data_IF_930192683030
#
_entry.id   IF_930192683030
#
_cell.length_a   1.000
_cell.length_b   1.000
_cell.length_c   1.000
_cell.angle_alpha   90.00
_cell.angle_beta   90.00
_cell.angle_gamma   90.00
#
_symmetry.space_group_name_H-M   'P 1'
#
loop_
_entity.id
_entity.type
_entity.pdbx_description
1 polymer ?
#
# COMPACT_ATOMS: atom_id res chain seq x y z
N UNK A 1 25.35 17.27 14.74
CA UNK A 1 24.86 16.72 14.07
C UNK A 1 23.22 17.16 14.25
N UNK A 2 22.19 17.86 13.36
CA UNK A 2 21.31 17.81 13.74
C UNK A 2 20.77 16.15 13.27
N UNK A 3 19.97 15.97 13.80
CA UNK A 3 18.97 14.43 14.23
C UNK A 3 17.76 15.20 12.99
N UNK A 4 18.21 15.22 11.48
CA UNK A 4 16.72 15.52 10.73
C UNK A 4 15.70 14.53 11.74
N UNK A 5 14.46 15.15 11.27
CA UNK A 5 13.22 14.39 11.28
C UNK A 5 13.14 13.28 10.30
N UNK A 6 13.47 11.81 11.13
CA UNK A 6 12.90 10.99 10.18
C UNK A 6 11.04 10.77 8.84
N UNK A 7 10.80 12.44 9.82
CA UNK A 7 9.18 12.39 8.89
C UNK A 7 9.46 13.81 7.91
N UNK A 8 8.48 13.72 6.99
CA UNK A 8 8.48 14.33 5.86
C UNK A 8 6.59 14.80 6.11
N UNK A 9 6.71 16.29 6.23
CA UNK A 9 5.08 16.96 6.30
C UNK A 9 4.86 17.79 5.07
N UNK A 10 3.90 17.21 4.36
CA UNK A 10 3.28 17.54 3.35
C UNK A 10 1.70 18.23 3.44
N UNK A 11 1.56 19.50 3.01
CA UNK A 11 0.13 20.15 3.05
C UNK A 11 -0.52 20.74 1.85
N UNK A 12 -1.69 20.88 1.64
CA UNK A 12 -1.95 21.15 0.50
C UNK A 12 -2.98 22.55 0.86
N UNK A 13 -3.54 23.62 0.36
CA UNK A 13 -3.96 25.17 1.12
C UNK A 13 -4.91 24.82 1.50
N UNK A 14 -5.72 23.77 1.05
CA UNK A 14 -7.06 23.48 1.44
C UNK A 14 -7.34 22.72 2.83
N UNK A 15 -6.09 22.55 3.43
CA UNK A 15 -6.10 22.30 4.70
C UNK A 15 -5.79 20.38 4.40
N UNK A 16 -5.68 19.77 3.55
CA UNK A 16 -5.44 18.56 3.76
C UNK A 16 -3.74 18.15 3.56
N UNK A 17 -3.94 17.08 4.57
CA UNK A 17 -2.03 17.27 5.35
C UNK A 17 -1.56 15.32 4.74
N UNK A 18 -0.82 15.25 4.85
CA UNK A 18 -0.08 13.89 4.70
C UNK A 18 1.28 13.58 5.47
N UNK A 19 1.92 12.79 6.32
CA UNK A 19 3.07 12.14 6.61
C UNK A 19 3.46 10.97 6.34
N UNK A 20 4.62 11.65 6.07
CA UNK A 20 5.70 10.35 5.64
C UNK A 20 6.85 10.12 5.81
N UNK A 21 6.80 8.97 6.74
CA UNK A 21 8.14 8.55 7.63
C UNK A 21 9.21 8.12 6.25
N UNK A 22 10.33 8.26 6.72
CA UNK A 22 11.18 8.12 5.60
C UNK A 22 11.84 6.36 6.19
N UNK A 23 11.79 5.67 6.86
CA UNK A 23 12.08 4.20 6.77
C UNK A 23 10.19 3.88 6.22
N UNK A 24 10.59 2.97 4.79
CA UNK A 24 9.97 2.79 3.81
C UNK A 24 9.19 3.73 3.05
N UNK A 25 9.31 4.69 2.89
CA UNK A 25 8.87 6.07 2.22
C UNK A 25 7.50 5.85 2.64
N UNK A 26 7.00 5.67 3.59
CA UNK A 26 5.86 4.83 4.76
C UNK A 26 4.85 5.95 4.66
N UNK A 27 3.65 5.96 3.67
CA UNK A 27 2.73 7.19 4.57
C UNK A 27 2.18 6.59 5.72
N UNK A 28 2.20 7.63 6.66
CA UNK A 28 1.79 6.93 8.02
C UNK A 28 0.54 7.65 8.01
N UNK A 29 -0.25 8.88 7.23
CA UNK A 29 -1.31 9.48 7.88
C UNK A 29 -1.64 10.36 6.69
N UNK A 30 -2.74 10.50 6.09
CA UNK A 30 -3.45 10.98 5.35
C UNK A 30 -4.91 11.71 5.54
N UNK A 31 -5.14 12.67 5.56
CA UNK A 31 -5.94 13.64 6.22
C UNK A 31 -6.69 14.56 5.12
N UNK A 32 -7.75 14.53 4.74
CA UNK A 32 -8.58 15.75 3.85
C UNK A 32 -8.54 16.37 4.49
N UNK A 33 -8.98 17.48 3.70
CA UNK A 33 -9.63 19.13 4.29
C UNK A 33 -10.31 19.59 5.17
N UNK A 34 -10.94 18.08 5.48
CA UNK A 34 -12.23 18.04 6.36
C UNK A 34 -11.40 17.50 7.64
N UNK A 35 -9.97 17.46 7.74
CA UNK A 35 -9.72 17.02 8.75
C UNK A 35 -9.94 15.28 8.86
N UNK A 36 -10.90 14.55 8.62
CA UNK A 36 -10.53 13.14 8.43
C UNK A 36 -9.38 12.39 8.03
N UNK A 37 -8.97 11.58 8.86
CA UNK A 37 -7.79 10.37 8.42
C UNK A 37 -8.46 9.07 7.75
N UNK A 38 -7.90 9.04 7.12
CA UNK A 38 -8.70 8.21 5.75
C UNK A 38 -7.36 6.74 5.89
N UNK A 39 -6.23 6.52 6.57
CA UNK A 39 -5.12 5.72 6.50
C UNK A 39 -5.00 5.40 8.06
N UNK A 40 -5.24 4.13 8.32
CA UNK A 40 -5.05 2.94 10.08
C UNK A 40 -3.85 3.11 9.91
N UNK A 41 -3.31 3.07 11.08
CA UNK A 41 -2.23 3.33 11.62
C UNK A 41 -2.80 2.80 12.81
N UNK A 42 -1.83 1.29 13.05
CA UNK A 42 -1.76 0.77 14.54
C UNK A 42 -0.85 1.32 15.37
N UNK A 43 -1.32 1.56 16.94
CA UNK A 43 -1.12 1.79 18.24
C UNK A 43 0.06 0.98 18.63
N UNK A 44 0.14 -0.13 17.91
CA UNK A 44 1.43 -0.82 18.67
C UNK A 44 2.39 -0.80 16.93
N UNK A 45 2.31 -0.29 16.24
CA UNK A 45 2.95 0.03 15.14
C UNK A 45 4.70 0.50 15.83
N UNK A 46 5.43 -0.12 15.09
CA UNK A 46 7.29 -0.31 15.58
C UNK A 46 8.02 0.50 14.52
N UNK A 47 8.19 2.01 14.60
CA UNK A 47 8.75 2.90 13.72
C UNK A 47 10.30 2.23 14.15
N UNK A 48 10.95 1.51 13.57
CA UNK A 48 11.99 0.98 14.23
C UNK A 48 12.94 -0.19 13.17
N UNK A 49 13.43 -0.04 11.99
CA UNK A 49 14.33 -1.52 11.79
C UNK A 49 14.68 -2.32 12.40
N UNK A 50 14.84 -3.43 11.76
CA UNK A 50 13.99 -4.31 10.30
C UNK A 50 12.89 -4.46 10.51
N UNK A 51 12.09 -3.50 11.45
CA UNK A 51 10.29 -3.84 10.86
C UNK A 51 10.00 -3.21 10.18
N UNK A 52 8.64 -3.64 9.43
CA UNK A 52 7.78 -2.65 9.20
C UNK A 52 6.72 -2.26 9.93
N UNK A 53 6.59 -0.69 9.55
CA UNK A 53 5.38 -0.01 10.61
C UNK A 53 4.26 -1.04 9.45
N UNK A 54 3.49 -0.50 10.93
CA UNK A 54 2.07 -1.28 10.74
C UNK A 54 1.07 -0.30 10.28
N UNK A 55 0.15 -1.02 9.16
CA UNK A 55 -0.43 0.34 9.15
C UNK A 55 -0.05 1.14 7.88
N UNK A 56 -0.56 2.10 7.24
CA UNK A 56 -0.41 3.20 6.62
C UNK A 56 -0.31 2.50 5.01
N UNK A 57 1.02 3.04 3.98
CA UNK A 57 1.17 2.49 2.70
C UNK A 57 2.47 1.72 2.65
N UNK A 58 2.68 0.49 3.20
CA UNK A 58 3.84 -0.52 2.51
C UNK A 58 4.32 -0.26 1.46
N UNK A 59 5.45 -0.16 0.70
CA UNK A 59 5.67 -0.68 -0.77
C UNK A 59 6.41 -1.64 -0.22
N UNK A 60 5.55 -2.73 -0.72
CA UNK A 60 5.80 -3.88 -0.94
C UNK A 60 7.11 -4.11 -2.23
N UNK A 61 8.15 -4.50 -2.03
CA UNK A 61 9.29 -4.25 -2.88
C UNK A 61 10.48 -5.28 -2.77
N UNK A 62 11.09 -6.09 -3.45
CA UNK A 62 11.15 -6.56 -4.93
C UNK A 62 9.93 -8.16 -4.84
N UNK A 63 9.31 -7.71 -4.47
CA UNK A 63 8.34 -9.01 -3.97
C UNK A 63 7.40 -8.97 -2.82
N UNK A 64 6.03 -9.29 -3.60
CA UNK A 64 4.71 -9.19 -2.59
C UNK A 64 4.41 -10.37 -2.08
N UNK A 65 4.21 -10.66 -0.71
CA UNK A 65 4.48 -11.68 0.16
C UNK A 65 5.63 -12.45 0.09
N UNK A 66 5.90 -13.76 -0.50
CA UNK A 66 6.39 -14.86 -0.88
C UNK A 66 6.56 -15.24 -2.58
N UNK A 67 5.76 -14.41 -3.39
CA UNK A 67 5.71 -14.24 -4.51
C UNK A 67 7.19 -13.87 -5.12
N UNK A 68 8.45 -14.37 -5.27
CA UNK A 68 9.45 -14.11 -5.33
C UNK A 68 10.42 -14.73 -4.81
N UNK A 69 11.61 -14.76 -5.29
CA UNK A 69 13.24 -15.27 -4.53
C UNK A 69 13.49 -15.41 -2.99
N UNK A 70 12.98 -13.98 -2.35
CA UNK A 70 13.28 -13.63 -0.68
C UNK A 70 12.52 -14.30 -0.24
N UNK A 71 13.39 -14.73 1.32
CA UNK A 71 12.91 -15.64 2.32
C UNK A 71 12.23 -14.24 3.26
N UNK A 72 12.80 -13.02 2.83
CA UNK A 72 11.98 -11.82 3.40
C UNK A 72 10.27 -11.79 2.73
N UNK A 73 9.00 -11.63 3.30
CA UNK A 73 7.82 -11.59 2.97
C UNK A 73 7.73 -9.80 3.14
N UNK A 74 7.25 -9.75 1.26
CA UNK A 74 6.63 -8.49 0.96
C UNK A 74 7.88 -7.88 0.63
N UNK A 75 9.46 -8.44 0.54
CA UNK A 75 10.81 -7.87 0.06
C UNK A 75 11.18 -6.74 0.96
N UNK A 76 11.82 -5.89 0.83
CA UNK A 76 13.03 -5.35 1.66
C UNK A 76 12.82 -3.24 1.66
N UNK A 77 12.27 -3.11 0.45
CA UNK A 77 11.82 -1.75 0.27
C UNK A 77 10.66 -0.93 1.74
N UNK A 78 10.08 -1.38 2.00
CA UNK A 78 9.33 -0.96 3.27
C UNK A 78 10.14 -1.13 4.60
N UNK A 79 11.19 -1.63 4.72
CA UNK A 79 12.31 -2.33 5.77
C UNK A 79 13.68 -1.03 5.36
N UNK A 80 13.57 -0.27 4.29
CA UNK A 80 14.48 0.59 3.88
C UNK A 80 14.32 1.71 4.63
N UNK A 81 15.59 2.43 5.16
CA UNK A 81 15.57 3.73 4.51
C UNK A 81 15.86 4.30 3.34
N UNK A 82 14.85 5.60 2.94
CA UNK A 82 14.53 5.89 1.84
C UNK A 82 15.01 7.68 1.69
N UNK A 83 15.42 7.85 1.05
CA UNK A 83 16.15 9.94 0.97
C UNK A 83 15.26 10.52 -0.11
N UNK A 84 14.69 11.86 0.90
CA UNK A 84 14.22 12.79 0.05
C UNK A 84 14.69 12.93 -1.15
N UNK A 85 14.18 12.74 -2.27
CA UNK A 85 14.68 13.17 -3.88
C UNK A 85 14.09 14.75 -3.75
N UNK A 86 13.51 14.95 -3.69
CA UNK A 86 12.42 16.63 -3.53
C UNK A 86 11.24 16.26 -2.66
N UNK A 87 11.06 17.88 -2.57
CA UNK A 87 10.05 18.02 -1.60
C UNK A 87 9.54 19.77 -2.22
N UNK A 88 8.26 20.01 -2.55
CA UNK A 88 7.86 20.82 -3.24
C UNK A 88 6.29 21.24 -2.97
N UNK A 89 5.76 22.40 -1.84
CA UNK A 89 4.68 22.27 -1.06
C UNK A 89 3.72 20.75 -1.00
N UNK A 90 3.05 20.50 -1.68
CA UNK A 90 1.33 19.58 -1.38
C UNK A 90 2.49 18.01 -2.00
N UNK A 91 3.82 18.37 -2.50
CA UNK A 91 4.45 17.18 -3.11
C UNK A 91 5.33 16.70 -2.47
N UNK A 92 5.92 15.25 -2.60
CA UNK A 92 7.57 14.83 -2.13
C UNK A 92 7.63 13.28 -2.63
N UNK A 93 8.78 13.63 -3.28
CA UNK A 93 9.67 12.86 -3.93
C UNK A 93 10.75 11.99 -3.04
N UNK A 94 10.35 10.62 -2.87
CA UNK A 94 11.40 9.70 -1.93
C UNK A 94 11.67 8.53 -3.16
N UNK A 95 13.42 8.12 -2.82
CA UNK A 95 14.03 7.71 -3.75
C UNK A 95 15.06 6.27 -2.45
N UNK A 96 15.04 5.40 -3.11
CA UNK A 96 16.07 4.00 -2.91
C UNK A 96 16.57 3.80 -3.98
N UNK A 97 17.68 2.77 -3.52
CA UNK A 97 18.71 2.65 -4.74
C UNK A 97 19.59 1.05 -4.26
N UNK A 98 19.89 0.77 -5.18
CA UNK A 98 20.23 -0.72 -4.71
C UNK A 98 22.05 -0.16 -3.93
N UNK A 99 22.08 1.01 -3.87
CA UNK A 99 23.27 1.41 -3.63
C UNK A 99 23.32 1.93 -2.38
N UNK A 100 21.84 2.35 -1.81
CA UNK A 100 21.36 2.34 -0.55
C UNK A 100 22.00 1.49 0.92
N UNK A 101 21.88 0.59 0.35
CA UNK A 101 22.35 -1.12 1.58
C UNK A 101 23.04 -2.09 0.75
N UNK A 102 23.34 -2.90 1.31
CA UNK A 102 24.06 -4.12 1.08
C UNK A 102 22.88 -5.12 1.02
N UNK A 103 22.00 -4.82 -0.27
CA UNK A 103 20.82 -5.83 -0.25
C UNK A 103 21.18 -7.53 -0.59
N UNK A 104 22.30 -7.54 -1.07
CA UNK A 104 22.76 -8.77 -1.76
C UNK A 104 23.45 -9.32 -0.53
N UNK A 105 23.86 -9.11 0.72
CA UNK A 105 24.12 -9.83 1.94
C UNK A 105 23.27 -9.94 2.71
N UNK A 106 22.20 -9.02 2.79
CA UNK A 106 21.06 -9.05 3.50
C UNK A 106 19.63 -9.48 3.57
N UNK A 107 19.78 -9.61 1.87
CA UNK A 107 18.37 -10.37 1.54
C UNK A 107 18.14 -11.17 0.31
N UNK A 108 19.87 -11.44 0.00
CA UNK A 108 20.19 -12.63 -1.36
C UNK A 108 19.74 -11.44 -2.91
N UNK A 109 19.61 -10.11 -2.68
CA UNK A 109 18.88 -9.46 -4.37
C UNK A 109 20.46 -8.69 -4.92
N UNK A 110 20.27 -9.32 -5.80
CA UNK A 110 21.83 -9.34 -6.79
C UNK A 110 21.55 -8.19 -7.79
N UNK A 111 19.99 -7.11 -8.20
CA UNK A 111 19.58 -6.87 -9.07
C UNK A 111 19.92 -5.39 -8.64
N UNK A 112 20.70 -5.00 -9.58
CA UNK A 112 20.60 -3.34 -9.42
C UNK A 112 19.35 -2.59 -10.14
N UNK A 113 19.18 -1.56 -9.11
CA UNK A 113 17.55 -0.88 -9.03
C UNK A 113 17.45 0.64 -8.75
N UNK A 114 16.61 1.52 -9.29
CA UNK A 114 16.33 2.84 -8.63
C UNK A 114 14.68 2.85 -8.50
N UNK A 115 14.43 3.12 -7.30
CA UNK A 115 13.10 3.35 -6.99
C UNK A 115 12.78 4.61 -7.20
N UNK A 116 11.46 5.48 -7.62
CA UNK A 116 10.96 7.00 -6.81
C UNK A 116 9.83 6.38 -6.71
N UNK A 117 9.20 6.76 -5.32
CA UNK A 117 7.72 7.35 -5.28
C UNK A 117 7.72 8.39 -4.69
N UNK A 118 6.59 8.75 -5.58
CA UNK A 118 6.09 10.27 -5.21
C UNK A 118 4.54 10.37 -4.58
N UNK A 119 4.30 11.01 -3.74
CA UNK A 119 3.08 11.15 -2.97
C UNK A 119 2.95 12.99 -3.04
N UNK A 120 1.34 13.06 -4.04
CA UNK A 120 0.64 14.76 -3.66
C UNK A 120 -0.28 14.76 -3.79
N UNK A 121 -0.59 15.34 -2.83
CA UNK A 121 -1.80 16.09 -1.90
C UNK A 121 -3.12 16.74 -2.67
N UNK A 122 -4.36 16.49 -2.97
CA UNK A 122 -5.35 17.99 -2.91
C UNK A 122 -6.21 17.75 -1.80
N UNK A 123 -6.87 18.66 -1.95
CA UNK A 123 -8.53 18.35 -0.85
C UNK A 123 -8.75 16.85 -0.69
N UNK A 124 -9.02 16.61 -1.39
CA UNK A 124 -9.69 15.12 -1.20
C UNK A 124 -8.77 13.94 -2.27
N UNK A 125 -7.87 14.27 -2.38
CA UNK A 125 -7.24 13.05 -3.48
C UNK A 125 -5.60 12.89 -3.04
N UNK A 126 -4.90 11.80 -2.93
CA UNK A 126 -4.18 11.19 -2.88
C UNK A 126 -3.56 10.85 -4.13
N UNK A 127 -2.64 11.37 -4.58
CA UNK A 127 -1.84 10.50 -6.07
C UNK A 127 -0.66 10.04 -5.25
N UNK A 128 -0.38 8.71 -5.32
CA UNK A 128 0.87 7.88 -5.60
C UNK A 128 1.42 7.36 -6.52
N UNK A 129 3.00 7.96 -7.12
CA UNK A 129 3.33 7.77 -8.31
C UNK A 129 4.76 6.77 -8.34
N UNK A 130 4.75 5.84 -8.40
CA UNK A 130 5.76 4.72 -8.20
C UNK A 130 6.58 4.53 -9.93
N UNK A 131 7.64 4.77 -9.49
CA UNK A 131 8.89 4.48 -11.05
C UNK A 131 10.24 3.46 -10.51
N UNK A 132 10.11 2.19 -11.13
CA UNK A 132 11.32 1.06 -10.74
C UNK A 132 11.77 1.81 -12.34
N UNK A 133 13.18 1.51 -11.84
CA UNK A 133 14.04 1.15 -12.85
C UNK A 133 15.33 0.15 -13.06
N UNK A 134 15.17 -0.71 -13.97
CA UNK A 134 16.61 -1.51 -13.69
C UNK A 134 17.86 -0.42 -14.25
N UNK A 135 18.42 -0.59 -13.25
CA UNK A 135 20.11 -0.24 -13.39
C UNK A 135 21.00 -0.74 -13.69
N UNK A 136 21.02 -2.15 -13.51
CA UNK A 136 21.97 -3.26 -14.14
C UNK A 136 21.83 -3.60 -15.35
N UNK A 137 22.71 -4.70 -15.50
CA UNK A 137 23.13 -5.29 -17.32
C UNK A 137 22.33 -6.28 -17.36
N UNK A 138 21.54 -6.96 -16.54
CA UNK A 138 20.55 -8.09 -16.95
C UNK A 138 18.91 -8.04 -16.39
N UNK A 139 17.97 -8.75 -16.95
CA UNK A 139 16.72 -8.75 -16.55
C UNK A 139 16.37 -9.14 -15.51
N UNK A 140 15.79 -7.96 -15.00
CA UNK A 140 15.07 -7.90 -12.94
C UNK A 140 13.61 -8.30 -13.14
N UNK A 141 13.87 -9.26 -12.66
CA UNK A 141 12.02 -9.64 -12.33
C UNK A 141 11.39 -9.29 -10.89
N UNK A 142 10.17 -9.01 -10.53
CA UNK A 142 10.12 -8.52 -9.04
C UNK A 142 8.75 -8.54 -9.33
N UNK A 143 7.69 -8.20 -8.29
CA UNK A 143 6.32 -8.23 -8.25
C UNK A 143 6.75 -6.93 -7.09
N UNK A 144 4.99 -6.50 -6.84
CA UNK A 144 4.94 -5.25 -6.15
C UNK A 144 3.71 -4.83 -6.00
N UNK A 145 3.43 -4.48 -4.33
CA UNK A 145 2.37 -3.79 -4.39
C UNK A 145 2.34 -2.34 -2.99
N UNK A 146 1.11 -1.92 -3.27
CA UNK A 146 1.02 -0.37 -2.10
C UNK A 146 0.25 -1.39 -1.20
N UNK A 147 0.42 -1.79 0.21
CA UNK A 147 0.12 -2.27 1.08
C UNK A 147 -0.60 -1.36 1.91
N UNK A 148 -1.96 -0.96 1.34
CA UNK A 148 -2.59 0.41 1.87
C UNK A 148 -3.66 -0.30 2.71
N UNK A 149 -3.90 0.09 4.08
CA UNK A 149 -4.31 0.02 5.14
C UNK A 149 -5.35 0.93 5.22
N UNK A 150 -6.68 1.09 5.20
CA UNK A 150 -7.39 1.99 4.96
C UNK A 150 -8.37 2.02 6.28
N UNK A 151 -8.99 3.20 7.01
CA UNK A 151 -9.28 3.52 8.63
C UNK A 151 -10.77 3.28 7.71
N UNK A 152 -11.19 2.88 8.62
CA UNK A 152 -12.54 1.98 8.48
C UNK A 152 -13.56 2.79 9.73
N UNK A 153 -14.82 2.71 10.12
CA UNK A 153 -15.41 3.07 11.42
C UNK A 153 -15.84 2.23 11.85
N UNK A 154 -16.07 0.85 11.25
CA UNK A 154 -16.58 -0.44 11.58
C UNK A 154 -16.84 -1.36 9.99
N UNK A 155 -15.83 -2.21 10.77
CA UNK A 155 -15.23 -3.34 9.49
C UNK A 155 -16.58 -3.68 8.93
N UNK A 156 -17.69 -4.28 9.65
CA UNK A 156 -18.60 -5.15 9.84
C UNK A 156 -19.91 -4.59 8.76
N UNK A 157 -19.54 -3.12 8.71
CA UNK A 157 -20.59 -2.34 8.00
C UNK A 157 -19.77 -1.87 6.44
N UNK A 158 -18.47 -1.97 6.53
CA UNK A 158 -17.82 -1.28 5.85
C UNK A 158 -18.40 -2.49 4.06
N UNK A 159 -18.05 -2.28 3.01
CA UNK A 159 -17.65 -3.07 1.47
C UNK A 159 -16.92 -2.11 0.56
N UNK A 160 -16.21 -3.68 -0.08
CA UNK A 160 -15.88 -3.24 -1.07
C UNK A 160 -16.64 -3.45 -2.57
N UNK A 161 -16.58 -2.93 -3.58
CA UNK A 161 -17.13 -2.90 -4.80
C UNK A 161 -16.25 -2.88 -6.06
N UNK A 162 -16.34 -2.92 -7.06
CA UNK A 162 -15.55 -3.09 -8.27
C UNK A 162 -14.96 -4.71 -8.70
N UNK A 163 -15.30 -5.78 -7.84
CA UNK A 163 -14.64 -6.90 -7.89
C UNK A 163 -15.72 -7.96 -7.98
N UNK A 164 -16.82 -7.89 -8.87
CA UNK A 164 -17.98 -8.53 -9.05
C UNK A 164 -17.05 -9.74 -10.24
N UNK A 165 -17.43 -11.18 -10.12
CA UNK A 165 -17.07 -11.81 -10.60
C UNK A 165 -15.67 -11.75 -11.12
N UNK A 166 -14.82 -11.22 -10.48
CA UNK A 166 -13.20 -11.41 -10.92
C UNK A 166 -12.82 -12.55 -9.88
N UNK A 167 -11.60 -13.21 -10.62
CA UNK A 167 -11.36 -14.11 -10.29
C UNK A 167 -10.07 -14.07 -9.07
N UNK A 168 -9.97 -14.55 -8.06
CA UNK A 168 -8.66 -14.65 -7.11
C UNK A 168 -8.12 -15.40 -6.29
N UNK A 169 -6.89 -15.62 -5.73
CA UNK A 169 -6.49 -16.58 -5.27
C UNK A 169 -6.43 -16.18 -3.45
N UNK A 170 -7.05 -17.72 -2.84
CA UNK A 170 -7.33 -17.42 -2.03
C UNK A 170 -6.32 -17.65 -0.71
N UNK A 171 -5.94 -16.73 0.00
CA UNK A 171 -4.87 -17.63 0.63
C UNK A 171 -4.74 -17.98 2.01
N UNK A 172 -6.11 -18.51 2.16
CA UNK A 172 -6.45 -19.15 3.90
C UNK A 172 -7.23 -20.61 2.96
N UNK A 173 -7.33 -20.68 1.66
CA UNK A 173 -7.28 -21.75 1.11
C UNK A 173 -6.20 -22.54 -0.07
N UNK A 174 -4.87 -22.40 0.72
CA UNK A 174 -3.77 -22.82 -0.30
C UNK A 174 -3.52 -21.69 -1.90
N UNK A 175 -4.44 -21.09 -1.63
CA UNK A 175 -4.37 -19.77 -3.31
C UNK A 175 -4.90 -20.60 -3.62
N UNK A 176 -6.39 -21.25 -3.91
CA UNK A 176 -6.69 -22.03 -4.54
C UNK A 176 -7.50 -21.17 -5.59
N UNK A 177 -8.30 -21.28 -6.72
CA UNK A 177 -8.41 -20.00 -7.60
C UNK A 177 -10.33 -20.11 -7.08
N UNK A 178 -10.65 -18.72 -7.06
CA UNK A 178 -12.18 -18.58 -6.80
C UNK A 178 -12.26 -17.69 -7.22
N UNK A 179 -13.69 -17.12 -7.19
CA UNK A 179 -14.74 -16.54 -8.50
C UNK A 179 -15.67 -16.39 -7.09
N UNK A 180 -16.03 -14.71 -7.27
CA UNK A 180 -16.74 -13.77 -6.21
C UNK A 180 -18.32 -13.40 -6.48
N UNK A 181 -19.24 -14.51 -6.49
CA UNK A 181 -20.60 -13.99 -7.09
C UNK A 181 -21.32 -13.10 -6.19
N UNK A 182 -20.66 -11.73 -5.19
CA UNK A 182 -21.69 -11.11 -4.85
C UNK A 182 -21.14 -9.64 -5.65
N UNK A 183 -21.81 -9.14 -5.60
CA UNK A 183 -21.86 -8.03 -6.37
C UNK A 183 -20.93 -6.60 -5.46
N UNK A 184 -20.47 -7.00 -3.87
CA UNK A 184 -19.64 -6.32 -3.22
C UNK A 184 -19.13 -7.62 -2.22
N UNK A 185 -17.70 -7.06 -1.61
CA UNK A 185 -17.49 -7.62 -0.56
C UNK A 185 -17.26 -7.07 0.92
N UNK A 186 -18.29 -8.25 1.46
CA UNK A 186 -18.32 -7.64 2.96
C UNK A 186 -16.95 -8.39 3.97
N UNK A 187 -16.90 -8.17 4.79
CA UNK A 187 -15.95 -8.68 5.70
C UNK A 187 -16.71 -9.30 7.22
N UNK A 188 -16.90 -10.56 7.07
CA UNK A 188 -17.29 -11.47 8.35
C UNK A 188 -16.82 -11.90 9.23
N UNK A 189 -15.30 -12.35 8.75
CA UNK A 189 -13.97 -13.29 9.10
C UNK A 189 -12.54 -12.70 8.51
N UNK A 190 -11.57 -13.67 8.23
CA UNK A 190 -10.35 -13.63 8.29
C UNK A 190 -10.52 -13.68 6.60
N UNK A 191 -10.19 -12.32 5.58
CA UNK A 191 -10.00 -12.16 4.86
C UNK A 191 -8.49 -12.19 4.16
N UNK A 192 -8.04 -12.97 3.58
CA UNK A 192 -6.56 -12.55 2.25
C UNK A 192 -6.58 -13.15 0.80
N UNK A 193 -7.36 -11.99 0.39
CA UNK A 193 -7.76 -12.22 -1.30
C UNK A 193 -7.28 -11.58 -2.07
N UNK A 194 -5.82 -12.08 -3.41
CA UNK A 194 -5.55 -11.88 -4.49
C UNK A 194 -6.60 -11.89 -5.18
N UNK A 195 -6.98 -10.48 -5.87
CA UNK A 195 -7.83 -10.63 -7.07
C UNK A 195 -7.18 -10.62 -8.60
N UNK A 196 -6.88 -11.17 -9.43
CA UNK A 196 -6.05 -11.04 -10.58
C UNK A 196 -7.01 -10.40 -11.70
N UNK A 197 -6.14 -9.21 -12.42
CA UNK A 197 -6.28 -8.49 -13.64
C UNK A 197 -7.71 -8.17 -13.28
N UNK A 198 -8.27 -7.09 -12.11
CA UNK A 198 -9.14 -6.54 -11.57
C UNK A 198 -9.66 -5.01 -12.60
N UNK A 199 -10.87 -4.20 -12.55
CA UNK A 199 -11.29 -3.58 -12.80
C UNK A 199 -10.32 -2.09 -12.25
N UNK A 200 -10.09 -1.14 -13.18
CA UNK A 200 -9.10 -0.23 -13.02
C UNK A 200 -9.41 0.78 -11.75
N UNK A 201 -10.72 0.49 -11.09
CA UNK A 201 -11.13 1.06 -10.24
C UNK A 201 -12.11 0.61 -9.33
N UNK A 202 -11.86 0.40 -8.14
CA UNK A 202 -12.35 -0.04 -6.72
C UNK A 202 -12.73 0.72 -5.89
N UNK A 203 -13.77 0.53 -5.08
CA UNK A 203 -14.41 1.30 -4.30
C UNK A 203 -14.48 0.74 -2.46
N UNK A 204 -14.22 1.67 -1.95
CA UNK A 204 -14.60 1.20 -0.40
C UNK A 204 -15.67 2.03 0.07
N UNK A 205 -16.95 1.55 0.38
CA UNK A 205 -18.05 2.10 0.89
C UNK A 205 -17.79 1.89 2.49
N UNK A 206 -17.58 3.04 3.11
CA UNK A 206 -17.63 3.34 4.78
C UNK A 206 -18.80 3.69 5.04
N UNK A 207 -20.20 3.24 5.40
CA UNK A 207 -21.63 3.62 5.07
C UNK A 207 -21.66 4.66 6.63
N UNK A 208 -20.77 3.85 7.61
CA UNK A 208 -20.72 4.65 8.99
C UNK A 208 -20.25 5.90 9.12
N UNK A 209 -18.67 5.49 8.45
CA UNK A 209 -17.96 7.03 8.42
C UNK A 209 -18.26 8.32 6.97
N UNK A 210 -19.54 7.54 6.59
CA UNK A 210 -20.28 8.60 5.82
C UNK A 210 -19.30 8.64 4.77
N UNK A 211 -18.70 7.61 4.08
CA UNK A 211 -17.80 8.31 3.16
C UNK A 211 -17.59 6.93 1.66
N UNK A 212 -17.47 7.30 0.87
CA UNK A 212 -16.69 6.57 -0.43
C UNK A 212 -15.42 6.69 -0.62
N UNK A 213 -14.73 5.85 -0.36
CA UNK A 213 -13.19 5.90 -0.93
C UNK A 213 -12.85 5.44 -2.44
N UNK A 214 -12.63 6.05 -3.69
CA UNK A 214 -12.45 5.38 -5.17
C UNK A 214 -11.03 5.45 -4.90
N UNK A 215 -10.74 4.22 -5.54
CA UNK A 215 -9.15 3.69 -5.78
C UNK A 215 -9.09 3.36 -6.84
N UNK A 216 -8.69 4.68 -7.78
CA UNK A 216 -7.77 4.26 -9.28
C UNK A 216 -6.57 4.23 -9.60
N UNK A 217 -6.69 3.05 -10.58
CA UNK A 217 -5.38 2.52 -10.78
C UNK A 217 -4.37 2.94 -11.96
N UNK A 218 -3.23 2.80 -12.63
CA UNK A 218 -2.45 2.35 -13.19
C UNK A 218 -1.68 1.30 -13.63
N UNK A 219 -1.07 0.98 -14.86
CA UNK A 219 -0.20 -0.94 -14.35
C UNK A 219 0.20 -1.76 -13.12
N UNK A 220 -1.15 -1.37 -12.47
CA UNK A 220 -1.23 -1.94 -11.24
C UNK A 220 -2.87 -3.09 -11.27
N UNK A 221 -2.58 -4.29 -11.99
CA UNK A 221 -3.66 -4.94 -12.03
C UNK A 221 -4.50 -5.60 -11.32
N UNK A 222 -3.67 -5.98 -9.75
CA UNK A 222 -4.32 -6.85 -9.04
C UNK A 222 -4.55 -5.81 -7.89
N UNK A 223 -5.73 -6.70 -6.82
CA UNK A 223 -5.97 -6.00 -6.03
C UNK A 223 -5.82 -6.83 -4.45
N UNK A 224 -5.32 -6.59 -3.79
CA UNK A 224 -5.51 -7.12 -2.29
C UNK A 224 -6.31 -7.00 -1.41
N UNK A 225 -7.17 -7.74 -1.32
CA UNK A 225 -8.07 -7.66 0.02
C UNK A 225 -7.73 -8.22 1.40
N UNK A 226 -7.61 -7.18 2.68
CA UNK A 226 -7.04 -8.40 3.87
C UNK A 226 -7.47 -7.39 5.08
N UNK A 227 -7.89 -8.41 5.65
CA UNK A 227 -8.36 -8.27 7.16
C UNK A 227 -8.20 -9.63 8.17
N UNK A 228 -7.51 -9.41 8.94
CA UNK A 228 -6.66 -10.05 9.92
C UNK A 228 -7.78 -11.44 10.96
N UNK A 229 -8.99 -9.99 11.03
CA UNK A 229 -10.06 -10.65 12.02
C UNK A 229 -9.56 -11.09 13.34
N UNK A 230 -10.20 -11.78 14.06
CA UNK A 230 -9.41 -11.66 15.14
C UNK A 230 -8.44 -12.44 16.29
N UNK A 231 -8.37 -13.94 15.56
CA UNK A 231 -7.47 -14.55 15.61
C UNK A 231 -6.11 -14.16 15.32
N UNK A 232 -5.87 -13.56 14.41
CA UNK A 232 -4.52 -13.17 13.33
C UNK A 232 -4.02 -11.91 14.17
N UNK A 233 -5.26 -11.05 14.48
CA UNK A 233 -4.90 -9.82 14.83
C UNK A 233 -4.19 -9.88 16.29
N UNK A 234 -4.87 -10.83 17.26
CA UNK A 234 -4.30 -11.56 18.48
C UNK A 234 -2.80 -12.24 18.50
N UNK A 235 -2.11 -12.24 17.71
CA UNK A 235 -1.20 -13.15 17.32
C UNK A 235 -0.05 -11.71 16.80
N UNK A 236 -0.49 -10.97 15.85
CA UNK A 236 0.16 -9.77 15.58
C UNK A 236 0.49 -8.73 16.57
N UNK A 237 1.90 -8.86 17.14
CA UNK A 237 2.37 -8.58 17.82
C UNK A 237 2.58 -6.80 17.89
N UNK A 238 2.60 -6.27 16.93
CA UNK A 238 2.91 -4.98 16.20
C UNK A 238 1.00 -4.33 15.97
N UNK A 239 0.02 -5.01 16.43
CA UNK A 239 -1.47 -5.01 15.88
C UNK A 239 -2.01 -4.94 17.50
N UNK A 240 -2.86 -3.71 17.54
CA UNK A 240 -3.49 -4.16 18.63
C UNK A 240 -4.64 -5.05 18.00
N UNK A 241 -5.25 -6.28 19.32
CA UNK A 241 -6.05 -7.23 19.31
C UNK A 241 -7.43 -6.60 18.73
N UNK A 242 -7.83 -5.75 18.83
CA UNK A 242 -9.79 -4.64 18.53
C UNK A 242 -9.21 -4.00 17.08
N UNK A 243 -7.94 -4.10 16.63
CA UNK A 243 -7.78 -2.57 15.65
C UNK A 243 -8.16 -3.50 14.23
N UNK A 244 -8.51 -4.68 14.41
CA UNK A 244 -9.18 -5.36 12.80
C UNK A 244 -10.32 -4.58 12.73
N UNK A 245 -11.02 -4.33 13.86
CA UNK A 245 -12.36 -3.50 13.54
C UNK A 245 -13.06 -2.35 12.59
N UNK A 246 -11.15 -1.57 12.80
CA UNK A 246 -11.08 0.12 11.94
C UNK A 246 -10.73 0.18 10.71
N UNK A 247 -10.07 -1.44 10.39
CA UNK A 247 -8.75 -1.38 9.10
C UNK A 247 -9.70 -1.88 8.13
N UNK A 248 -9.84 -1.71 6.92
CA UNK A 248 -9.34 -2.91 5.71
C UNK A 248 -8.31 -2.15 5.05
N UNK A 249 -7.66 -3.62 4.66
CA UNK A 249 -6.87 -3.19 3.13
C UNK A 249 -7.20 -3.59 2.10
N UNK A 250 -7.15 -2.98 0.89
CA UNK A 250 -7.33 -2.91 -0.40
C UNK A 250 -6.05 -2.24 -1.00
N UNK A 251 -4.93 -3.34 -1.69
CA UNK A 251 -3.97 -3.26 -2.11
C UNK A 251 -4.06 -3.14 -3.58
N UNK A 252 -3.07 -2.06 -4.56
CA UNK A 252 -3.21 -2.32 -5.43
C UNK A 252 -1.65 -2.71 -5.76
N UNK A 253 -1.49 -3.65 -6.67
CA UNK A 253 -0.14 -4.20 -7.32
C UNK A 253 -0.13 -4.92 -8.45
N UNK A 254 0.83 -5.21 -8.67
CA UNK A 254 1.35 -6.36 -9.71
C UNK A 254 1.84 -7.54 -9.37
N UNK A 255 0.93 -8.70 -8.85
CA UNK A 255 1.71 -9.65 -8.30
C UNK A 255 1.70 -11.05 -9.16
N UNK A 256 0.68 -10.90 -10.25
CA UNK A 256 0.80 -12.37 -11.16
C UNK A 256 0.21 -11.79 -12.50
N UNK A 257 0.93 -11.62 -13.66
CA UNK A 257 2.96 -12.23 -13.54
C UNK A 257 3.46 -11.26 -13.04
N UNK A 258 4.66 -11.57 -12.56
CA UNK A 258 6.12 -10.96 -12.35
C UNK A 258 6.32 -10.29 -13.28
N UNK A 259 6.36 -8.45 -12.97
CA UNK A 259 7.48 -7.56 -13.62
C UNK A 259 8.85 -8.06 -13.96
N UNK A 260 8.89 -8.06 -16.04
CA UNK A 260 10.42 -7.99 -16.29
C UNK A 260 10.65 -7.30 -16.70
N UNK A 261 11.49 -6.37 -16.71
CA UNK A 261 12.25 -5.00 -16.79
C UNK A 261 13.95 -5.23 -17.20
N UNK A 262 13.50 -4.84 -18.64
CA UNK A 262 14.81 -4.82 -19.68
C UNK A 262 15.86 -4.03 -18.83
N UNK A 263 17.48 -4.13 -19.07
CA UNK A 263 18.73 -3.30 -18.40
C UNK A 263 18.17 -1.73 -18.63
N UNK A 264 18.34 -0.72 -18.20
CA UNK A 264 18.56 0.75 -18.45
C UNK A 264 16.47 0.90 -19.10
N UNK A 265 15.62 0.10 -18.57
CA UNK A 265 14.23 0.43 -18.48
C UNK A 265 13.66 1.26 -17.22
N UNK A 266 12.45 1.46 -17.65
CA UNK A 266 11.55 2.20 -16.57
C UNK A 266 10.25 1.37 -16.55
N UNK A 267 9.94 0.92 -15.66
CA UNK A 267 8.10 0.54 -15.26
C UNK A 267 7.56 1.96 -14.51
N UNK A 268 6.53 2.24 -14.67
CA UNK A 268 5.92 3.25 -13.72
C UNK A 268 4.24 2.81 -13.58
N UNK A 269 3.82 3.00 -12.20
CA UNK A 269 2.70 2.79 -11.13
C UNK A 269 2.08 3.93 -11.09
N UNK A 270 0.48 4.22 -11.30
CA UNK A 270 -0.26 5.13 -10.14
C UNK A 270 -1.17 4.63 -9.60
N UNK A 271 -1.56 5.16 -8.36
CA UNK A 271 -2.45 5.08 -7.81
C UNK A 271 -3.09 6.35 -7.35
N UNK A 272 -4.54 6.67 -7.56
CA UNK A 272 -5.25 8.17 -6.89
C UNK A 272 -6.33 7.49 -5.79
N UNK A 273 -6.36 7.72 -5.01
CA UNK A 273 -7.50 7.31 -3.78
C UNK A 273 -8.23 9.07 -3.37
N UNK A 274 -9.37 9.29 -3.98
CA UNK A 274 -10.08 9.99 -3.95
C UNK A 274 -11.74 9.60 -2.98
N UNK A 275 -11.85 10.79 -1.82
CA UNK A 275 -12.95 10.68 -1.00
C UNK A 275 -13.65 11.62 -1.19
N UNK A 276 -14.79 10.64 -1.50
CA UNK A 276 -16.11 11.34 -1.49
C UNK A 276 -17.33 11.49 -0.44
N UNK A 277 -17.55 12.37 -0.01
CA UNK A 277 -18.38 12.22 1.49
C UNK A 277 -19.59 12.23 0.90
N UNK A 278 -20.39 11.60 1.31
CA UNK A 278 -21.70 10.88 1.64
C UNK A 278 -23.02 12.09 1.65
N UNK A 279 -22.42 13.61 2.13
CA UNK A 279 -23.45 14.55 2.05
C UNK A 279 -24.01 15.05 0.58
N UNK A 280 -23.42 14.56 0.03
CA UNK A 280 -23.49 15.21 -1.81
C UNK A 280 -24.03 14.00 -2.50
N UNK A 281 -24.57 12.54 -2.12
CA UNK A 281 -25.36 11.69 -3.06
C UNK A 281 -26.77 11.81 -2.41
N UNK A 282 -27.61 12.38 -2.85
CA UNK A 282 -29.49 12.34 -2.09
C UNK A 282 -29.56 11.33 -4.11
#
# INVERSE_FOLDING_TARGET
MSSGSDEVHIGHPSGSRACIHLHGAHLTSWKTATGQEQIFLSKEAVFKPPKAIRGGIPVCFPQFSDFGQLTQSHGFARNSRWSVFSREGDTVALKLTSADDNFLEKYGWEDSFSILIRYTISEQQLFTTLEVTNTGGKEMAYTMALHTYFKVEDITKARIEGLYRVGYLDSLDRREMKTDENPHISVTGEVDRIYLSTPPTVRIVDPIGKRVVMIEKFNLPDIVVWNPWVEKAKRTGDFGDEEYKEMLCVETGCIKPAIRLLPGTMWKAEQILTVINNGSVV
#
